data_IF_554467097464
#
_entry.id   IF_554467097464
#
_cell.length_a   1.000
_cell.length_b   1.000
_cell.length_c   1.000
_cell.angle_alpha   90.00
_cell.angle_beta   90.00
_cell.angle_gamma   90.00
#
_symmetry.space_group_name_H-M   'P 1'
#
loop_
_entity.id
_entity.type
_entity.pdbx_description
1 polymer ?
#
# COMPACT_ATOMS: atom_id res chain seq x y z
N UNK A 1 -17.86 -8.01 8.43
CA UNK A 1 -16.86 -8.82 8.10
C UNK A 1 -16.88 -9.41 9.45
N UNK A 2 -16.33 -10.33 10.12
CA UNK A 2 -16.29 -10.95 10.99
C UNK A 2 -14.65 -11.02 11.45
N UNK A 3 -14.01 -10.86 13.04
CA UNK A 3 -13.06 -11.08 12.95
C UNK A 3 -11.66 -10.12 12.37
N UNK A 4 -12.80 -8.72 11.97
CA UNK A 4 -11.61 -7.52 10.96
C UNK A 4 -11.06 -6.84 12.31
N UNK A 5 -9.98 -6.18 12.45
CA UNK A 5 -9.36 -5.67 12.79
C UNK A 5 -9.35 -3.95 12.74
N UNK A 6 -10.04 -3.43 13.70
CA UNK A 6 -10.28 -2.24 14.11
C UNK A 6 -9.54 -1.01 15.02
N UNK A 7 -8.48 -0.49 14.33
CA UNK A 7 -7.67 0.69 15.16
C UNK A 7 -8.68 1.81 15.16
N UNK A 8 -8.86 2.07 16.32
CA UNK A 8 -9.93 3.59 16.75
C UNK A 8 -8.73 4.45 17.63
N UNK A 9 -8.50 5.69 16.88
CA UNK A 9 -7.49 6.56 17.19
C UNK A 9 -8.43 8.06 17.35
N UNK A 10 -7.82 8.63 18.61
CA UNK A 10 -8.40 9.70 18.80
C UNK A 10 -7.47 10.79 18.50
N UNK A 11 -7.64 11.54 17.56
CA UNK A 11 -6.75 12.52 17.17
C UNK A 11 -6.00 13.76 17.90
N UNK A 12 -7.17 13.94 19.36
CA UNK A 12 -6.55 14.89 19.95
C UNK A 12 -5.64 14.40 20.95
N UNK A 13 -5.78 13.19 21.64
CA UNK A 13 -4.58 12.89 22.66
C UNK A 13 -3.99 12.11 21.53
N UNK A 14 -3.92 11.35 20.54
CA UNK A 14 -2.90 10.63 19.80
C UNK A 14 -3.23 8.81 20.41
N UNK A 15 -3.98 8.69 21.79
CA UNK A 15 -4.43 7.50 22.09
C UNK A 15 -5.05 6.66 21.36
N UNK A 16 -4.86 5.14 21.12
CA UNK A 16 -5.29 4.66 20.34
C UNK A 16 -5.95 3.15 20.60
N UNK A 17 -6.73 2.69 20.42
CA UNK A 17 -7.30 1.33 20.90
C UNK A 17 -7.29 0.38 19.87
N UNK A 18 -7.38 -1.07 19.90
CA UNK A 18 -7.87 -1.85 18.76
C UNK A 18 -8.59 -2.97 19.10
N UNK A 19 -9.84 -3.14 18.16
CA UNK A 19 -10.74 -3.57 18.35
C UNK A 19 -11.08 -5.18 17.34
N UNK A 20 -11.32 -6.53 17.37
CA UNK A 20 -11.91 -7.08 16.92
C UNK A 20 -13.22 -7.26 16.64
N UNK A 21 -14.00 -7.76 14.99
CA UNK A 21 -15.44 -7.44 15.05
C UNK A 21 -15.71 -8.97 15.28
N UNK A 22 -17.18 -8.31 15.84
CA UNK A 22 -17.63 -9.72 16.49
C UNK A 22 -18.69 -10.53 15.25
N UNK A 23 -19.57 -11.59 15.84
CA UNK A 23 -20.31 -12.11 14.69
C UNK A 23 -21.64 -11.78 13.83
N UNK A 24 -21.54 -10.07 14.05
CA UNK A 24 -22.49 -9.85 13.28
C UNK A 24 -21.51 -8.34 12.51
N UNK A 25 -19.90 -8.59 12.94
CA UNK A 25 -19.32 -7.40 11.95
C UNK A 25 -19.24 -6.28 12.87
N UNK A 26 -19.73 -6.06 14.02
CA UNK A 26 -19.41 -4.98 14.71
C UNK A 26 -18.29 -4.47 16.27
N UNK A 27 -17.86 -3.27 16.32
CA UNK A 27 -17.19 -2.93 17.08
C UNK A 27 -17.98 -1.75 18.41
N UNK A 28 -18.22 -2.10 19.56
CA UNK A 28 -18.19 -1.04 20.44
C UNK A 28 -17.31 -0.34 21.19
N UNK A 29 -17.17 0.42 21.53
CA UNK A 29 -16.17 1.44 22.25
C UNK A 29 -16.87 2.57 22.99
N UNK A 30 -16.31 3.20 23.68
CA UNK A 30 -16.66 4.56 24.57
C UNK A 30 -16.25 5.56 23.82
N UNK A 31 -16.23 6.97 23.30
CA UNK A 31 -15.50 7.91 23.16
C UNK A 31 -15.58 9.19 23.90
N UNK A 32 -14.44 9.89 24.32
CA UNK A 32 -14.62 11.05 24.76
C UNK A 32 -15.83 11.87 24.06
N UNK A 33 -16.21 13.08 24.72
CA UNK A 33 -16.93 14.39 23.93
C UNK A 33 -16.31 14.99 23.35
N UNK A 34 -16.39 15.88 22.84
CA UNK A 34 -15.98 17.18 22.18
C UNK A 34 -14.33 16.47 21.55
N UNK A 35 -14.27 15.25 20.68
CA UNK A 35 -12.70 14.59 20.01
C UNK A 35 -13.06 14.43 18.82
N UNK A 36 -12.15 14.31 17.77
CA UNK A 36 -12.25 13.70 16.43
C UNK A 36 -11.47 12.52 16.42
N UNK A 37 -11.81 11.53 15.71
CA UNK A 37 -11.59 10.25 16.24
C UNK A 37 -11.02 9.60 14.25
N UNK A 38 -9.98 8.71 14.11
CA UNK A 38 -10.19 8.01 12.98
C UNK A 38 -10.33 6.74 13.38
N UNK A 39 -10.42 6.09 11.97
CA UNK A 39 -10.65 4.75 12.10
C UNK A 39 -10.05 4.14 11.14
N UNK A 40 -9.18 2.66 11.36
CA UNK A 40 -8.64 1.90 9.94
C UNK A 40 -8.78 0.76 10.64
N UNK A 41 -9.80 -0.27 9.48
CA UNK A 41 -10.12 -1.37 9.80
C UNK A 41 -9.09 -2.62 8.78
N UNK A 42 -8.62 -3.50 9.00
CA UNK A 42 -7.79 -4.64 8.34
C UNK A 42 -8.42 -5.75 8.37
N UNK A 43 -8.57 -6.33 7.52
CA UNK A 43 -8.83 -7.63 7.18
C UNK A 43 -8.24 -8.61 5.64
N UNK A 44 -7.54 -9.68 6.10
CA UNK A 44 -7.13 -10.76 4.99
C UNK A 44 -7.92 -10.41 3.86
N UNK A 45 -6.95 -10.66 2.61
CA UNK A 45 -7.91 -9.99 1.32
C UNK A 45 -8.74 -9.11 1.23
N UNK A 46 -8.78 -8.09 2.02
CA UNK A 46 -9.23 -7.23 1.61
C UNK A 46 -8.52 -5.87 1.66
N UNK A 47 -8.77 -5.24 0.96
CA UNK A 47 -8.18 -3.81 0.86
C UNK A 47 -8.62 -3.03 2.77
N UNK A 48 -7.69 -2.08 3.08
CA UNK A 48 -7.97 -1.33 4.38
C UNK A 48 -8.93 -0.21 3.92
N UNK A 49 -9.58 -0.49 5.04
CA UNK A 49 -11.18 0.51 5.38
C UNK A 49 -10.38 2.15 6.22
N UNK A 50 -10.51 2.64 5.93
CA UNK A 50 -10.58 4.17 6.74
C UNK A 50 -12.16 4.54 6.77
N UNK A 51 -12.15 5.67 7.95
CA UNK A 51 -13.14 6.58 8.42
C UNK A 51 -12.54 7.60 9.21
N UNK A 52 -13.61 8.12 9.47
CA UNK A 52 -13.30 9.43 10.85
C UNK A 52 -15.05 9.99 11.35
N UNK A 53 -15.02 10.48 12.57
CA UNK A 53 -16.33 10.97 12.97
C UNK A 53 -15.66 11.58 13.83
N UNK A 54 -16.60 12.85 14.60
CA UNK A 54 -15.89 13.38 15.94
C UNK A 54 -17.48 13.32 17.11
N UNK A 55 -17.41 13.92 17.87
CA UNK A 55 -18.34 13.86 19.04
C UNK A 55 -18.61 15.50 19.59
N UNK A 56 -18.36 16.50 18.58
CA UNK A 56 -18.62 17.56 18.79
C UNK A 56 -20.10 18.09 19.15
N UNK A 57 -20.74 17.17 19.02
CA UNK A 57 -22.08 17.30 19.02
C UNK A 57 -22.91 17.94 20.36
N UNK A 58 -23.60 19.09 20.17
CA UNK A 58 -24.24 19.56 21.36
C UNK A 58 -25.47 18.75 22.43
N UNK A 59 -26.11 17.71 21.89
CA UNK A 59 -26.89 17.37 21.92
C UNK A 59 -26.38 15.73 23.11
N UNK A 60 -27.38 15.17 23.65
CA UNK A 60 -26.60 13.79 24.21
C UNK A 60 -26.49 12.76 23.74
N UNK A 61 -25.81 12.46 22.44
CA UNK A 61 -25.90 11.52 21.62
C UNK A 61 -25.31 9.95 22.52
N UNK A 62 -26.11 9.44 22.49
CA UNK A 62 -25.49 8.15 23.44
C UNK A 62 -24.86 7.38 22.60
N UNK A 63 -25.27 7.15 21.18
CA UNK A 63 -24.78 5.88 20.45
C UNK A 63 -24.49 6.66 19.01
N UNK A 64 -24.30 6.08 17.96
CA UNK A 64 -23.13 6.75 16.78
C UNK A 64 -22.97 5.26 16.32
N UNK A 65 -23.69 5.11 14.92
CA UNK A 65 -23.74 3.83 14.40
C UNK A 65 -22.90 4.38 12.64
N UNK A 66 -21.68 3.79 12.56
CA UNK A 66 -20.73 4.07 11.75
C UNK A 66 -20.62 2.76 10.33
N UNK A 67 -20.70 2.63 9.40
CA UNK A 67 -20.20 1.54 8.59
C UNK A 67 -19.51 1.84 7.55
N UNK A 68 -18.41 0.86 7.57
CA UNK A 68 -16.93 0.73 6.81
C UNK A 68 -17.53 -0.22 5.62
N UNK A 69 -17.26 -0.23 4.66
CA UNK A 69 -17.04 -0.99 3.43
C UNK A 69 -16.09 -1.52 3.21
N UNK A 70 -15.37 -2.76 3.31
CA UNK A 70 -14.22 -3.19 2.88
C UNK A 70 -13.94 -3.82 1.01
N UNK A 71 -13.50 -3.53 0.89
CA UNK A 71 -13.49 -3.70 -0.73
C UNK A 71 -12.57 -5.50 -0.31
N UNK A 72 -12.83 -6.53 -1.30
CA UNK A 72 -11.84 -7.46 -1.51
C UNK A 72 -11.19 -7.41 -2.45
N UNK A 73 -9.62 -7.77 -2.20
CA UNK A 73 -9.02 -7.82 -3.20
C UNK A 73 -8.99 -8.45 -4.14
N UNK A 74 -9.03 -8.25 -5.50
CA UNK A 74 -9.06 -9.30 -6.99
C UNK A 74 -7.77 -9.25 -7.89
N UNK A 75 -8.08 -9.81 -8.45
CA UNK A 75 -7.00 -9.92 -9.73
C UNK A 75 -7.43 -8.77 -10.95
N UNK A 76 -5.76 -8.54 -11.03
CA UNK A 76 -5.70 -7.31 -11.98
C UNK A 76 -5.91 -5.56 -10.79
N UNK A 77 -6.23 -6.24 -9.84
CA UNK A 77 -5.89 -4.93 -8.70
C UNK A 77 -4.40 -4.13 -8.83
N UNK A 78 -4.16 -3.17 -8.79
CA UNK A 78 -3.07 -2.30 -9.00
C UNK A 78 -2.26 -0.88 -7.62
N UNK A 79 -1.82 -1.74 -6.85
CA UNK A 79 -1.12 -0.79 -5.76
C UNK A 79 0.02 -0.20 -5.95
N UNK A 80 0.38 1.17 -5.96
CA UNK A 80 1.96 2.23 -5.79
C UNK A 80 2.14 1.88 -4.48
N UNK A 81 3.48 1.55 -4.55
CA UNK A 81 4.11 1.47 -3.45
C UNK A 81 5.21 2.57 -3.27
N UNK A 82 4.88 3.92 -2.09
CA UNK A 82 5.33 4.77 -2.32
C UNK A 82 7.19 4.40 -1.54
N UNK A 83 7.90 5.41 -1.60
CA UNK A 83 9.05 5.65 -1.05
C UNK A 83 10.27 4.11 -0.57
N UNK A 84 9.95 3.80 -1.95
CA UNK A 84 11.17 2.93 -2.57
C UNK A 84 12.30 3.80 -3.35
N UNK A 85 13.02 3.87 -2.97
CA UNK A 85 14.24 4.65 -2.97
C UNK A 85 15.36 3.80 -3.19
N UNK A 86 16.11 3.80 -4.76
CA UNK A 86 17.84 3.93 -4.91
C UNK A 86 18.37 4.43 -5.21
N UNK A 87 19.84 4.20 -5.10
CA UNK A 87 20.63 5.48 -5.55
C UNK A 87 20.54 5.74 -6.77
N UNK A 88 21.45 6.65 -7.38
CA UNK A 88 21.43 7.21 -9.17
C UNK A 88 22.18 6.18 -9.39
N UNK A 89 20.78 5.88 -11.01
CA UNK A 89 21.55 4.85 -11.40
C UNK A 89 21.93 3.26 -10.86
N UNK A 90 21.45 2.80 -9.80
CA UNK A 90 21.71 2.01 -8.94
C UNK A 90 20.09 1.16 -8.68
N UNK A 91 20.50 -0.48 -7.99
CA UNK A 91 19.36 -1.18 -7.97
C UNK A 91 19.73 -1.42 -6.51
N UNK A 92 20.81 -1.05 -5.49
CA UNK A 92 20.44 -1.11 -4.20
C UNK A 92 19.76 -0.65 -3.53
N UNK A 93 18.60 -0.97 -2.47
CA UNK A 93 18.23 -0.69 -1.78
C UNK A 93 18.48 0.77 -0.55
N UNK A 94 17.78 1.54 -0.48
CA UNK A 94 17.66 2.08 0.46
C UNK A 94 17.27 1.60 1.63
N UNK A 95 17.93 2.28 2.66
CA UNK A 95 17.38 1.75 4.47
C UNK A 95 15.87 2.46 4.60
N UNK A 96 15.72 3.55 3.63
CA UNK A 96 14.63 3.63 4.28
C UNK A 96 13.38 3.43 3.56
N UNK A 97 13.65 2.55 2.30
CA UNK A 97 12.72 1.25 1.36
C UNK A 97 12.49 0.27 1.90
N UNK A 98 12.95 0.02 3.28
CA UNK A 98 12.95 -1.57 3.64
C UNK A 98 12.01 -1.82 4.56
N UNK A 99 11.29 -0.50 5.35
CA UNK A 99 10.45 0.20 6.23
C UNK A 99 8.77 -0.12 5.27
N UNK A 100 8.66 0.38 4.19
CA UNK A 100 7.90 0.00 3.25
C UNK A 100 7.78 -1.36 2.67
N UNK A 101 8.71 -1.98 2.44
CA UNK A 101 8.68 -3.47 2.05
C UNK A 101 8.61 -4.47 2.99
N UNK A 102 8.99 -3.85 4.45
CA UNK A 102 8.55 -4.66 5.68
C UNK A 102 7.15 -4.75 5.77
N UNK A 103 6.10 -4.07 5.78
CA UNK A 103 4.80 -3.52 5.50
C UNK A 103 4.13 -4.47 4.40
N UNK A 104 4.86 -4.20 3.34
CA UNK A 104 4.08 -5.51 2.06
C UNK A 104 4.63 -6.77 2.42
N UNK A 105 6.03 -7.35 3.17
CA UNK A 105 6.15 -8.68 3.44
C UNK A 105 4.94 -9.03 4.64
N UNK A 106 4.82 -8.17 5.27
CA UNK A 106 3.82 -8.77 6.78
C UNK A 106 2.47 -9.31 6.01
N UNK A 107 1.97 -7.84 4.98
CA UNK A 107 0.82 -8.04 4.23
C UNK A 107 0.75 -9.26 3.32
N UNK A 108 1.62 -9.79 2.30
CA UNK A 108 1.53 -10.59 1.99
C UNK A 108 1.87 -12.15 2.37
N UNK A 109 2.69 -12.13 3.47
CA UNK A 109 2.74 -13.52 4.59
C UNK A 109 1.07 -13.61 5.45
N UNK A 110 0.66 -12.89 5.56
CA UNK A 110 -0.66 -12.73 5.83
C UNK A 110 -1.75 -13.48 4.80
N UNK A 111 -1.59 -13.16 3.56
CA UNK A 111 -2.31 -13.35 2.26
C UNK A 111 -1.66 -14.09 1.03
N UNK A 112 -1.32 -15.41 1.82
CA UNK A 112 -0.43 -16.85 0.99
C UNK A 112 -1.70 -16.94 0.16
N UNK A 113 -2.90 -16.88 -0.11
CA UNK A 113 -3.71 -16.90 -1.37
C UNK A 113 -3.35 -16.13 -2.56
N UNK A 114 -2.81 -14.60 -2.13
CA UNK A 114 -2.23 -13.92 -3.07
C UNK A 114 -1.02 -14.32 -4.50
N UNK A 115 -0.97 -14.22 -5.39
CA UNK A 115 0.19 -13.67 -6.33
C UNK A 115 0.36 -12.73 -6.48
N UNK A 116 1.32 -11.79 -7.04
CA UNK A 116 1.72 -10.49 -7.06
C UNK A 116 2.95 -10.14 -8.30
N UNK A 117 2.42 -9.56 -8.72
CA UNK A 117 3.84 -9.15 -9.46
C UNK A 117 4.13 -7.69 -8.98
N UNK A 118 5.87 -7.58 -8.68
CA UNK A 118 6.19 -6.71 -8.31
C UNK A 118 6.89 -6.16 -9.19
N UNK A 119 6.61 -4.56 -9.61
CA UNK A 119 7.20 -3.73 -11.02
C UNK A 119 7.77 -2.59 -10.91
N UNK A 120 8.80 -2.11 -11.28
CA UNK A 120 9.34 -0.95 -11.33
C UNK A 120 9.73 -0.45 -12.69
N UNK A 121 9.39 1.13 -12.65
CA UNK A 121 9.43 1.92 -13.53
C UNK A 121 10.47 3.34 -13.63
N UNK A 122 10.43 3.67 -14.94
CA UNK A 122 11.58 4.74 -14.96
C UNK A 122 10.84 5.79 -15.55
N UNK A 123 11.38 7.09 -15.34
CA UNK A 123 11.20 8.21 -16.40
C UNK A 123 11.35 7.84 -17.96
N UNK A 124 11.43 8.79 -18.98
CA UNK A 124 12.41 8.24 -20.42
C UNK A 124 13.90 8.72 -20.31
N UNK A 125 14.36 9.49 -19.69
CA UNK A 125 15.33 10.22 -19.64
C UNK A 125 16.50 8.82 -19.71
N UNK A 126 17.21 8.49 -20.83
CA UNK A 126 18.46 7.61 -20.58
C UNK A 126 17.59 6.95 -21.81
N UNK A 127 18.79 6.04 -22.39
CA UNK A 127 18.17 5.01 -23.27
C UNK A 127 17.08 3.80 -22.89
N UNK A 128 15.77 3.67 -23.84
CA UNK A 128 14.90 2.34 -23.86
C UNK A 128 15.33 1.39 -22.59
N UNK A 129 16.58 0.87 -23.12
CA UNK A 129 17.58 -0.18 -23.20
C UNK A 129 17.79 -0.27 -21.52
N UNK A 130 18.62 0.84 -21.16
CA UNK A 130 19.27 0.84 -19.95
C UNK A 130 18.02 0.96 -18.85
N UNK A 131 16.81 1.87 -19.04
CA UNK A 131 15.56 2.06 -18.40
C UNK A 131 15.13 0.35 -18.20
N UNK A 132 14.64 -0.31 -19.22
CA UNK A 132 14.22 -1.15 -18.70
C UNK A 132 15.28 -2.78 -17.61
N UNK A 133 16.30 -2.57 -18.26
CA UNK A 133 17.52 -2.90 -17.44
C UNK A 133 17.59 -2.84 -16.11
N UNK A 134 17.53 -1.38 -15.87
CA UNK A 134 17.77 -0.94 -14.58
C UNK A 134 16.46 -0.99 -13.69
N UNK A 135 14.79 -0.92 -14.59
CA UNK A 135 13.70 -1.25 -13.75
C UNK A 135 13.67 -2.47 -13.60
N UNK A 136 14.01 -3.58 -13.82
CA UNK A 136 14.16 -5.18 -13.81
C UNK A 136 15.01 -5.22 -12.90
N UNK A 137 16.21 -4.56 -12.88
CA UNK A 137 17.21 -4.79 -11.49
C UNK A 137 16.60 -4.22 -10.29
N UNK A 138 15.75 -3.36 -10.37
CA UNK A 138 15.05 -2.63 -9.05
C UNK A 138 13.57 -3.32 -8.83
N UNK A 139 13.38 -3.89 -9.18
CA UNK A 139 12.05 -4.93 -9.22
C UNK A 139 12.81 -6.54 -8.66
N UNK A 140 13.84 -6.86 -9.26
CA UNK A 140 14.61 -7.93 -8.27
C UNK A 140 14.85 -7.76 -7.12
N UNK A 141 15.47 -6.59 -6.81
CA UNK A 141 16.49 -6.38 -5.35
C UNK A 141 14.93 -5.98 -4.43
N UNK A 142 13.53 -5.67 -4.87
CA UNK A 142 12.47 -5.75 -4.11
C UNK A 142 12.33 -6.86 -3.86
N UNK A 143 11.94 -7.83 -4.35
CA UNK A 143 11.49 -9.40 -4.78
C UNK A 143 12.45 -10.23 -3.68
N UNK A 144 14.16 -10.13 -4.34
CA UNK A 144 14.35 -10.93 -3.07
C UNK A 144 14.58 -10.92 -1.83
N UNK A 145 14.76 -9.40 -1.64
CA UNK A 145 14.15 -8.76 0.24
C UNK A 145 13.16 -8.95 0.63
N UNK A 146 11.95 -9.15 -0.33
CA UNK A 146 10.65 -9.61 0.43
C UNK A 146 10.43 -11.37 0.58
N UNK A 147 11.47 -11.95 -0.47
CA UNK A 147 11.79 -13.60 0.10
C UNK A 147 12.68 -13.85 0.81
N UNK A 148 13.69 -12.74 1.35
CA UNK A 148 14.29 -13.27 2.50
C UNK A 148 13.15 -12.19 3.55
N UNK A 149 12.61 -12.22 3.64
CA UNK A 149 11.34 -11.86 4.83
C UNK A 149 10.69 -12.72 4.79
N UNK A 150 10.47 -13.79 4.03
CA UNK A 150 9.90 -14.85 3.86
C UNK A 150 8.55 -14.87 3.56
N UNK A 151 8.75 -13.96 2.46
CA UNK A 151 7.37 -14.41 1.09
C UNK A 151 7.99 -15.38 0.36
N UNK A 152 6.87 -16.40 -0.14
CA UNK A 152 6.97 -17.66 -0.58
C UNK A 152 7.31 -17.10 -2.25
N UNK A 153 8.26 -17.49 -2.65
CA UNK A 153 8.86 -17.18 -4.23
C UNK A 153 8.06 -17.18 -5.23
N UNK A 154 7.09 -18.47 -4.78
CA UNK A 154 5.45 -18.86 -5.65
C UNK A 154 4.74 -17.92 -6.31
N UNK A 155 4.67 -16.89 -4.75
CA UNK A 155 3.59 -15.98 -4.74
C UNK A 155 4.16 -14.47 -5.32
N UNK A 156 5.47 -14.18 -5.55
CA UNK A 156 6.16 -12.56 -5.99
C UNK A 156 6.99 -13.07 -7.44
N UNK A 157 6.63 -12.26 -8.30
CA UNK A 157 7.55 -12.13 -9.59
C UNK A 157 7.74 -10.75 -9.42
N UNK A 158 8.98 -10.57 -10.18
CA UNK A 158 9.72 -9.29 -10.36
C UNK A 158 10.00 -9.22 -12.17
N UNK A 159 9.41 -7.42 -12.14
CA UNK A 159 9.33 -6.89 -13.45
C UNK A 159 9.78 -5.48 -13.75
N UNK A 160 10.20 -5.78 -14.73
CA UNK A 160 11.02 -4.22 -15.10
C UNK A 160 10.22 -3.29 -16.51
N UNK A 161 9.68 -2.44 -16.37
CA UNK A 161 8.96 -1.55 -17.17
C UNK A 161 9.72 -1.10 -18.30
N UNK A 162 10.69 -0.35 -17.45
CA UNK A 162 11.45 0.89 -18.03
C UNK A 162 10.47 2.29 -18.21
N UNK A 163 10.75 2.88 -19.41
CA UNK A 163 9.67 3.95 -19.53
C UNK A 163 8.83 3.41 -20.36
N UNK A 164 8.49 2.24 -20.31
CA UNK A 164 7.01 1.44 -21.54
C UNK A 164 5.84 2.02 -20.73
N UNK A 165 5.59 2.31 -19.44
CA UNK A 165 4.57 2.47 -18.78
C UNK A 165 4.55 3.77 -17.97
N UNK A 166 4.41 5.06 -18.76
CA UNK A 166 3.96 6.33 -18.28
C UNK A 166 3.12 6.85 -17.68
N UNK A 167 3.04 7.87 -16.72
CA UNK A 167 1.69 7.97 -16.06
C UNK A 167 1.12 9.00 -16.48
N UNK A 168 1.98 9.66 -17.03
CA UNK A 168 1.67 10.98 -17.86
C UNK A 168 2.44 11.30 -19.05
N UNK A 169 2.38 12.66 -20.03
CA UNK A 169 2.81 13.03 -21.21
C UNK A 169 4.24 12.98 -21.20
N UNK A 170 5.13 12.42 -20.50
CA UNK A 170 6.36 12.88 -20.20
C UNK A 170 7.35 11.92 -21.18
N UNK A 171 7.02 11.26 -22.47
CA UNK A 171 8.04 10.75 -23.07
C UNK A 171 9.27 11.36 -23.99
N UNK A 172 9.61 11.01 -24.36
CA UNK A 172 11.17 10.67 -25.04
C UNK A 172 11.30 12.74 -25.99
N UNK A 173 11.84 13.24 -25.75
CA UNK A 173 11.93 14.72 -26.42
C UNK A 173 10.66 15.59 -25.94
N UNK A 174 10.23 15.27 -24.44
CA UNK A 174 8.24 16.12 -23.98
C UNK A 174 9.42 17.18 -22.95
N UNK A 175 9.36 17.73 -23.11
CA UNK A 175 9.60 18.68 -21.78
C UNK A 175 8.59 18.69 -20.25
N UNK A 176 9.36 18.51 -19.32
CA UNK A 176 8.38 18.21 -18.31
C UNK A 176 9.88 18.54 -16.90
N UNK A 177 8.88 18.91 -15.58
CA UNK A 177 9.33 19.04 -14.60
C UNK A 177 10.09 18.14 -13.68
N UNK A 178 10.66 18.02 -13.14
CA UNK A 178 11.37 16.97 -11.96
C UNK A 178 10.38 15.72 -11.85
N UNK A 179 9.00 16.74 -10.83
CA UNK A 179 7.68 16.46 -10.15
C UNK A 179 7.41 14.85 -11.02
N UNK A 180 7.17 15.68 -12.50
CA UNK A 180 6.08 15.08 -13.42
C UNK A 180 7.46 13.66 -13.90
N UNK A 181 8.92 13.69 -13.68
CA UNK A 181 9.74 13.00 -14.19
C UNK A 181 9.16 12.05 -13.28
N UNK A 182 9.72 12.60 -11.68
CA UNK A 182 9.63 11.99 -10.85
C UNK A 182 7.94 11.17 -10.58
N UNK A 183 6.97 10.82 -10.47
CA UNK A 183 5.73 10.44 -10.67
C UNK A 183 5.74 9.17 -11.75
N UNK A 184 7.22 9.21 -13.09
CA UNK A 184 6.97 8.08 -13.52
C UNK A 184 8.07 6.71 -12.84
N UNK A 185 9.30 7.60 -12.12
CA UNK A 185 9.88 6.50 -11.13
C UNK A 185 8.96 5.87 -9.99
N UNK A 186 8.71 4.87 -10.10
CA UNK A 186 7.34 4.39 -9.28
C UNK A 186 7.59 2.86 -9.06
N UNK A 187 7.44 2.09 -8.21
CA UNK A 187 6.77 0.49 -7.75
C UNK A 187 5.64 0.79 -7.75
N UNK A 188 5.34 -0.57 -8.43
CA UNK A 188 4.17 -1.46 -8.21
C UNK A 188 4.19 -2.74 -7.85
N UNK A 189 2.52 -2.95 -7.58
CA UNK A 189 2.19 -4.25 -6.89
C UNK A 189 1.17 -4.42 -7.48
N UNK A 190 1.11 -5.65 -8.67
CA UNK A 190 -0.37 -6.03 -9.28
C UNK A 190 -0.92 -7.32 -8.71
N UNK A 191 -1.84 -7.44 -8.63
CA UNK A 191 -2.47 -8.49 -8.00
C UNK A 191 -3.06 -9.80 -9.41
N UNK A 192 -1.76 -10.68 -9.95
CA UNK A 192 -2.11 -11.54 -10.63
C UNK A 192 -2.81 -12.85 -10.44
N UNK A 193 -3.22 -13.13 -9.30
CA UNK A 193 -4.39 -14.17 -8.99
C UNK A 193 -4.68 -14.49 -7.26
N UNK A 194 -5.82 -14.35 -6.90
CA UNK A 194 -6.70 -14.70 -5.87
C UNK A 194 -6.92 -16.21 -5.96
N UNK A 195 -6.53 -16.95 -5.01
CA UNK A 195 -6.67 -18.43 -5.29
C UNK A 195 -8.06 -18.89 -3.96
#
# INVERSE_FOLDING_TARGET
LVGAKVKVKNETTGFFAEYTTDDKGYIKFVSDRKRDYSLSSHYHSHKDGTGSFNTKIDKDITKVDLTFEMEMIKKGDVFVINDIYFDYNKATLRIESTQELDKLAAFLLENLNIKVELSAHTDSRGSSKDNLNLSQKRAQSCVDYLIQKGVPKANIVAKGYGEGKLVNKCSDGVECTEEEHQANRRTEIKVLKVN
#
